data_IF_937489682482
#
_entry.id   IF_937489682482
#
_cell.length_a   1.000
_cell.length_b   1.000
_cell.length_c   1.000
_cell.angle_alpha   90.00
_cell.angle_beta   90.00
_cell.angle_gamma   90.00
#
_symmetry.space_group_name_H-M   'P 1'
#
loop_
_entity.id
_entity.type
_entity.pdbx_description
1 polymer ?
#
# COMPACT_ATOMS: atom_id res chain seq x y z
N UNK A 1 4.67 14.12 -18.11
CA UNK A 1 4.77 12.54 -18.68
C UNK A 1 3.51 12.06 -18.21
N UNK A 2 2.61 11.68 -19.35
CA UNK A 2 1.56 10.99 -19.16
C UNK A 2 1.81 9.81 -18.54
N UNK A 3 1.72 9.25 -17.58
CA UNK A 3 1.23 8.07 -16.48
C UNK A 3 0.25 6.92 -17.50
N UNK A 4 0.82 6.06 -18.24
CA UNK A 4 -0.41 5.44 -19.47
C UNK A 4 -0.72 4.12 -18.74
N UNK A 5 -0.80 4.17 -17.77
CA UNK A 5 -2.00 3.23 -16.98
C UNK A 5 -3.69 3.27 -17.24
N UNK A 6 -3.84 2.15 -17.44
CA UNK A 6 -5.60 1.78 -17.16
C UNK A 6 -6.21 1.59 -15.90
N UNK A 7 -5.12 1.81 -14.84
CA UNK A 7 -5.92 1.66 -13.54
C UNK A 7 -4.93 3.06 -12.49
N UNK A 8 -5.97 4.15 -12.19
CA UNK A 8 -5.29 4.72 -10.92
C UNK A 8 -5.55 4.34 -9.53
N UNK A 9 -4.10 4.67 -8.91
CA UNK A 9 -4.94 4.35 -7.39
C UNK A 9 -4.35 5.70 -6.70
N UNK A 10 -5.40 5.96 -6.28
CA UNK A 10 -5.31 7.35 -5.46
C UNK A 10 -5.17 7.18 -3.77
N UNK A 11 -3.71 7.09 -2.86
CA UNK A 11 -3.21 6.27 -1.55
C UNK A 11 -3.53 7.50 -0.77
N UNK A 12 -3.94 7.38 0.63
CA UNK A 12 -3.74 8.24 1.82
C UNK A 12 -3.01 7.26 3.15
N UNK A 13 -2.40 7.77 3.30
CA UNK A 13 -1.42 7.88 4.97
C UNK A 13 -2.34 7.96 6.30
N UNK A 14 -2.57 7.11 6.84
CA UNK A 14 -2.82 7.12 8.29
C UNK A 14 -1.76 7.76 8.96
N UNK A 15 -2.19 8.54 10.02
CA UNK A 15 -1.20 8.38 11.29
C UNK A 15 -2.11 8.49 12.98
N UNK A 16 -2.00 8.18 13.80
CA UNK A 16 -2.58 7.65 15.38
C UNK A 16 -2.11 9.46 15.54
N UNK A 17 -3.46 9.23 16.23
CA UNK A 17 -3.80 10.79 16.87
C UNK A 17 -4.10 10.06 18.51
N UNK A 18 -3.69 11.24 19.27
CA UNK A 18 -3.56 10.79 21.29
C UNK A 18 -4.79 11.29 21.60
N UNK A 19 -5.67 11.98 20.79
CA UNK A 19 -6.64 13.18 20.95
C UNK A 19 -7.93 12.46 20.66
N UNK A 20 -7.87 11.53 20.08
CA UNK A 20 -8.87 10.15 19.39
C UNK A 20 -9.78 11.24 19.13
N UNK A 21 -8.74 12.39 18.07
CA UNK A 21 -9.24 12.83 16.81
C UNK A 21 -9.25 12.02 15.34
N UNK A 22 -10.07 12.00 14.40
CA UNK A 22 -10.25 11.09 13.48
C UNK A 22 -10.86 11.67 12.53
N UNK A 23 -10.46 11.59 10.51
CA UNK A 23 -11.02 11.85 9.85
C UNK A 23 -12.15 11.61 9.62
N UNK A 24 -13.60 12.59 9.13
CA UNK A 24 -14.86 12.05 9.24
C UNK A 24 -15.27 11.00 8.33
N UNK A 25 -14.93 11.37 7.07
CA UNK A 25 -15.22 10.02 5.97
C UNK A 25 -15.02 8.95 6.90
N UNK A 26 -13.72 8.83 7.16
CA UNK A 26 -13.07 7.65 7.84
C UNK A 26 -13.97 6.84 8.68
N UNK A 27 -14.33 7.66 10.22
CA UNK A 27 -14.66 7.55 11.24
C UNK A 27 -15.55 7.00 11.05
N UNK A 28 -16.86 7.61 9.93
CA UNK A 28 -18.25 7.28 9.39
C UNK A 28 -17.94 5.81 8.79
N UNK A 29 -17.11 5.46 8.38
CA UNK A 29 -16.89 3.93 7.42
C UNK A 29 -16.53 2.73 8.89
N UNK A 30 -15.90 3.41 9.39
CA UNK A 30 -15.00 2.74 10.52
C UNK A 30 -16.29 2.29 11.44
N UNK A 31 -16.85 2.98 11.80
CA UNK A 31 -18.36 3.43 12.81
C UNK A 31 -18.75 1.63 12.59
N UNK A 32 -19.01 1.25 11.24
CA UNK A 32 -19.78 -0.14 11.02
C UNK A 32 -18.80 -1.16 10.52
N UNK A 33 -17.29 -1.06 11.38
CA UNK A 33 -16.36 -1.99 11.22
C UNK A 33 -17.15 -3.81 11.62
N UNK A 34 -17.20 -3.98 12.90
CA UNK A 34 -18.16 -4.36 13.68
C UNK A 34 -19.06 -5.27 13.31
N UNK A 35 -19.75 -4.92 12.22
CA UNK A 35 -20.80 -5.76 11.56
C UNK A 35 -20.07 -6.25 10.42
N UNK A 36 -19.39 -6.19 9.79
CA UNK A 36 -18.36 -7.15 9.06
C UNK A 36 -17.37 -7.68 9.37
N UNK A 37 -17.47 -8.61 10.87
CA UNK A 37 -16.40 -9.30 11.63
C UNK A 37 -15.94 -10.11 10.78
N UNK A 38 -16.35 -10.98 9.72
CA UNK A 38 -16.21 -12.35 9.08
C UNK A 38 -16.23 -12.15 7.74
N UNK A 39 -15.38 -12.36 6.95
CA UNK A 39 -15.18 -12.69 5.47
C UNK A 39 -17.00 -13.15 4.88
N UNK A 40 -16.76 -12.20 3.85
CA UNK A 40 -18.19 -12.42 3.60
C UNK A 40 -19.82 -11.74 3.56
N UNK A 41 -19.57 -11.16 5.21
CA UNK A 41 -19.96 -10.05 5.26
C UNK A 41 -20.13 -9.15 4.47
N UNK A 42 -20.90 -8.31 4.60
CA UNK A 42 -21.50 -6.81 3.99
C UNK A 42 -22.53 -6.13 4.96
N UNK A 43 -22.13 -4.27 5.17
CA UNK A 43 -23.04 -3.43 5.56
C UNK A 43 -23.46 -2.22 4.84
N UNK A 44 -24.72 -2.07 4.36
CA UNK A 44 -24.77 -0.26 3.55
C UNK A 44 -24.00 0.80 4.82
N UNK A 45 -23.26 1.47 4.16
CA UNK A 45 -22.81 2.84 5.10
C UNK A 45 -23.98 3.91 4.84
N UNK A 46 -23.76 5.00 5.17
CA UNK A 46 -24.66 5.95 4.80
C UNK A 46 -24.24 7.06 3.90
N UNK A 47 -24.60 7.93 3.50
CA UNK A 47 -24.12 9.40 2.82
C UNK A 47 -22.17 9.55 2.62
N UNK A 48 -21.27 8.71 1.94
CA UNK A 48 -20.11 9.38 1.95
C UNK A 48 -19.74 10.74 1.15
N UNK A 49 -19.34 11.34 2.24
CA UNK A 49 -18.88 13.35 2.15
C UNK A 49 -17.04 12.80 1.74
N UNK A 50 -16.50 13.53 0.71
CA UNK A 50 -15.73 13.07 0.09
C UNK A 50 -14.63 14.52 -0.14
N UNK A 51 -15.10 15.32 0.57
CA UNK A 51 -14.62 16.86 -0.23
C UNK A 51 -13.69 16.72 0.87
N UNK A 52 -13.24 16.71 2.21
CA UNK A 52 -12.06 16.52 2.91
C UNK A 52 -11.07 16.42 2.07
N UNK A 53 -11.07 14.78 1.61
CA UNK A 53 -10.12 13.99 0.89
C UNK A 53 -9.81 14.99 0.24
N UNK A 54 -11.02 15.34 -1.19
CA UNK A 54 -10.63 16.16 -2.33
C UNK A 54 -9.68 17.25 -1.86
N UNK A 55 -9.74 17.95 -1.00
CA UNK A 55 -9.27 19.66 0.01
C UNK A 55 -7.99 19.01 0.11
N UNK A 56 -7.40 17.90 0.53
CA UNK A 56 -6.31 17.22 1.04
C UNK A 56 -5.33 16.97 -0.35
N UNK A 57 -5.86 16.53 -1.22
CA UNK A 57 -4.93 15.94 -2.22
C UNK A 57 -4.38 17.46 -3.31
N UNK A 58 -5.53 18.68 -3.55
CA UNK A 58 -5.43 20.15 -3.63
C UNK A 58 -4.60 20.62 -2.87
N UNK A 59 -4.19 20.10 -1.34
CA UNK A 59 -3.80 21.49 -0.33
C UNK A 59 -2.12 20.83 -0.01
N UNK A 60 -1.72 19.64 -0.42
CA UNK A 60 -0.61 18.77 0.10
C UNK A 60 -0.08 18.25 -1.20
N UNK A 61 1.52 18.35 -1.64
CA UNK A 61 1.88 17.22 -2.29
C UNK A 61 1.67 16.01 -2.11
N UNK A 62 1.99 15.59 -3.87
CA UNK A 62 1.46 14.17 -4.43
C UNK A 62 2.49 13.53 -4.48
N UNK A 63 3.21 12.35 -4.24
CA UNK A 63 3.36 11.33 -4.29
C UNK A 63 3.66 10.46 -5.94
N UNK A 64 4.19 10.58 -6.94
CA UNK A 64 3.40 9.80 -8.26
C UNK A 64 4.32 8.93 -8.62
N UNK A 65 4.13 7.84 -9.14
CA UNK A 65 4.76 6.89 -9.60
C UNK A 65 3.82 5.79 -10.63
N UNK A 66 4.67 4.81 -11.63
CA UNK A 66 3.70 3.89 -12.34
C UNK A 66 4.72 2.81 -11.40
N UNK A 67 3.53 1.61 -10.95
CA UNK A 67 3.77 0.74 -10.48
C UNK A 67 2.73 -0.58 -10.41
N UNK A 68 2.31 -1.42 -9.70
CA UNK A 68 1.78 -2.17 -9.86
C UNK A 68 0.95 -2.55 -8.87
N UNK A 69 -0.76 -3.55 -8.92
CA UNK A 69 -1.42 -3.52 -8.01
C UNK A 69 -0.50 -4.29 -6.84
N UNK A 70 -0.76 -3.93 -5.47
CA UNK A 70 -0.10 -4.85 -4.63
C UNK A 70 -0.93 -6.06 -3.64
N UNK A 71 -2.06 -6.45 -4.87
CA UNK A 71 -2.91 -7.43 -4.53
C UNK A 71 -2.84 -8.91 -6.38
N UNK A 72 -2.75 -10.25 -6.04
CA UNK A 72 -2.38 -10.96 -7.17
C UNK A 72 -3.41 -10.68 -8.25
N UNK A 73 -3.17 -10.29 -9.37
CA UNK A 73 -2.21 -11.07 -10.23
C UNK A 73 -0.94 -10.04 -10.26
N UNK A 74 -0.86 -8.65 -9.68
CA UNK A 74 -0.10 -7.91 -9.24
C UNK A 74 -0.11 -7.12 -10.44
N UNK A 75 -0.72 -6.70 -11.38
CA UNK A 75 -0.78 -6.08 -12.82
C UNK A 75 0.03 -4.80 -12.50
N UNK A 76 0.87 -4.91 -13.52
CA UNK A 76 1.98 -3.42 -13.82
C UNK A 76 1.10 -2.41 -14.46
N UNK A 77 1.52 -1.13 -14.81
CA UNK A 77 1.50 -0.22 -14.94
C UNK A 77 -0.32 0.36 -14.64
N UNK A 78 0.22 0.96 -12.90
CA UNK A 78 -0.94 1.20 -12.38
C UNK A 78 -0.35 2.86 -12.35
N UNK A 79 -1.17 3.64 -12.22
CA UNK A 79 -0.74 5.16 -12.06
C UNK A 79 -1.02 5.35 -10.49
N UNK A 80 0.13 5.72 -9.56
CA UNK A 80 -0.34 5.60 -8.10
C UNK A 80 0.31 7.04 -7.64
N UNK A 81 -0.91 7.52 -6.60
CA UNK A 81 -1.10 9.11 -6.57
C UNK A 81 -1.15 8.61 -4.77
N UNK A 82 -0.22 9.17 -3.98
CA UNK A 82 0.05 9.23 -2.25
C UNK A 82 0.21 10.40 -2.19
N UNK A 83 -0.90 10.94 -1.22
CA UNK A 83 -1.02 12.18 -0.40
C UNK A 83 0.01 12.02 0.60
N UNK A 84 1.28 13.30 0.22
CA UNK A 84 2.41 13.14 1.26
C UNK A 84 2.06 13.46 2.89
N UNK A 85 0.50 14.13 2.97
CA UNK A 85 0.44 14.84 4.11
C UNK A 85 -0.64 13.80 4.63
N UNK A 86 -0.29 12.69 5.65
CA UNK A 86 -1.16 11.76 6.58
C UNK A 86 -2.73 12.12 6.85
N UNK A 87 -3.63 10.91 7.01
CA UNK A 87 -4.78 11.37 7.55
C UNK A 87 -5.16 11.19 9.07
N UNK A 88 -5.16 11.74 10.07
CA UNK A 88 -5.44 11.41 11.47
C UNK A 88 -6.61 10.05 11.92
N UNK A 89 -6.43 9.39 12.33
CA UNK A 89 -6.87 8.01 12.67
C UNK A 89 -6.83 7.71 14.19
N UNK A 90 -8.25 7.78 14.88
CA UNK A 90 -8.01 7.49 15.71
C UNK A 90 -7.28 6.34 16.48
N UNK A 91 -6.60 6.11 17.66
CA UNK A 91 -6.03 4.66 18.60
C UNK A 91 -7.05 3.86 18.19
N UNK A 92 -8.97 3.99 18.77
CA UNK A 92 -9.95 2.85 18.90
C UNK A 92 -10.27 2.61 17.63
N UNK A 93 -10.20 3.30 16.51
CA UNK A 93 -10.76 2.45 14.63
C UNK A 93 -9.80 2.03 14.69
N UNK A 94 -8.29 2.87 14.94
CA UNK A 94 -6.69 1.81 14.09
C UNK A 94 -7.52 -0.07 14.60
N UNK A 95 -7.66 -0.04 16.60
CA UNK A 95 -7.69 -1.04 16.48
C UNK A 95 -9.11 -2.10 16.37
N UNK A 96 -9.60 -1.52 15.96
CA UNK A 96 -11.23 -1.73 15.33
C UNK A 96 -10.68 -2.55 13.90
N UNK A 97 -10.28 -1.90 13.27
CA UNK A 97 -10.11 -2.10 11.79
C UNK A 97 -8.78 -2.74 11.66
N UNK A 98 -7.87 -3.19 12.61
CA UNK A 98 -7.03 -4.37 12.86
C UNK A 98 -7.46 -5.40 13.57
N UNK A 99 -8.29 -5.40 14.03
CA UNK A 99 -9.24 -6.87 14.76
C UNK A 99 -9.70 -7.34 13.35
N UNK A 100 -10.42 -6.66 12.30
CA UNK A 100 -11.03 -7.66 11.52
C UNK A 100 -10.33 -8.08 10.21
N UNK A 101 -9.60 -6.80 10.04
CA UNK A 101 -8.27 -6.74 8.81
C UNK A 101 -7.00 -8.02 8.72
N UNK A 102 -6.78 -8.12 10.39
CA UNK A 102 -5.66 -8.98 10.79
C UNK A 102 -4.59 -7.71 9.92
N UNK A 103 -3.26 -8.72 9.34
CA UNK A 103 -2.67 -8.18 8.34
C UNK A 103 -2.58 -8.40 7.04
N UNK A 104 -2.74 -7.53 5.85
CA UNK A 104 -3.02 -7.27 4.66
C UNK A 104 -2.44 -6.39 4.15
N UNK A 105 -0.96 -6.27 4.31
CA UNK A 105 -0.23 -5.25 3.76
C UNK A 105 0.71 -6.16 2.92
N UNK A 106 1.46 -5.91 1.41
CA UNK A 106 2.67 -6.81 0.89
C UNK A 106 3.65 -6.25 1.33
N UNK A 107 4.92 -7.01 1.57
CA UNK A 107 6.77 -6.45 1.88
C UNK A 107 6.56 -5.44 0.79
N UNK A 108 7.42 -4.54 1.09
CA UNK A 108 8.07 -3.50 0.51
C UNK A 108 8.88 -4.05 -1.25
N UNK A 109 8.48 -3.87 -2.45
CA UNK A 109 9.48 -4.16 -3.06
C UNK A 109 10.93 -3.59 -3.48
N UNK A 110 11.85 -3.97 -4.56
CA UNK A 110 12.70 -3.48 -5.07
C UNK A 110 12.32 -2.07 -5.75
N UNK A 111 13.29 -1.49 -5.60
CA UNK A 111 13.45 0.30 -6.40
C UNK A 111 12.39 -0.21 -7.87
N UNK A 112 11.56 0.81 -8.45
CA UNK A 112 11.20 1.01 -9.17
C UNK A 112 11.64 0.32 -10.91
N UNK A 113 11.64 -0.29 -11.54
CA UNK A 113 12.41 -0.36 -12.37
C UNK A 113 13.32 -1.65 -12.05
N UNK A 114 13.80 -2.19 -11.28
CA UNK A 114 14.69 -2.95 -11.03
C UNK A 114 14.13 -4.52 -10.79
N UNK A 115 14.93 -5.83 -10.89
CA UNK A 115 14.59 -7.15 -10.42
C UNK A 115 13.40 -7.00 -9.56
N UNK A 116 12.97 -8.03 -9.29
CA UNK A 116 11.80 -8.57 -8.37
C UNK A 116 13.32 -8.76 -7.28
N UNK A 117 13.02 -8.65 -5.91
CA UNK A 117 13.56 -8.56 -4.85
C UNK A 117 13.21 -10.53 -4.71
N UNK A 118 12.82 -11.22 -4.98
CA UNK A 118 12.04 -12.41 -4.79
C UNK A 118 12.98 -13.37 -6.33
N UNK A 119 13.52 -12.50 -7.09
CA UNK A 119 14.52 -13.56 -8.16
C UNK A 119 15.65 -13.11 -7.78
N UNK A 120 16.05 -11.81 -7.55
CA UNK A 120 17.62 -11.46 -6.59
C UNK A 120 18.22 -12.36 -5.55
N UNK A 121 17.34 -12.96 -5.09
CA UNK A 121 17.47 -13.49 -3.54
C UNK A 121 17.54 -15.31 -4.50
N UNK A 122 16.44 -15.57 -5.07
CA UNK A 122 17.00 -17.15 -6.11
C UNK A 122 18.08 -17.14 -6.73
N UNK A 123 18.48 -15.95 -6.86
CA UNK A 123 19.64 -15.88 -7.65
C UNK A 123 21.03 -16.12 -6.76
N UNK A 124 20.93 -15.26 -6.02
CA UNK A 124 22.19 -15.66 -5.12
C UNK A 124 22.01 -16.87 -3.70
N UNK A 125 20.87 -17.51 -3.93
CA UNK A 125 20.77 -19.05 -3.10
C UNK A 125 21.01 -20.22 -4.40
N UNK A 126 21.45 -19.90 -5.85
CA UNK A 126 21.62 -20.59 -6.70
C UNK A 126 22.81 -21.40 -6.34
N UNK A 127 23.12 -22.47 -6.23
CA UNK A 127 24.97 -23.14 -6.15
C UNK A 127 25.78 -22.85 -7.33
N UNK A 128 24.81 -22.90 -8.41
CA UNK A 128 25.85 -23.01 -9.82
C UNK A 128 26.25 -21.27 -10.19
N UNK A 129 25.61 -20.64 -9.19
CA UNK A 129 26.37 -18.80 -9.48
C UNK A 129 27.34 -18.62 -8.90
N UNK A 130 27.48 -19.61 -7.72
CA UNK A 130 28.78 -19.54 -6.89
C UNK A 130 30.47 -20.09 -7.41
N UNK A 131 29.92 -21.27 -8.53
CA UNK A 131 31.73 -21.43 -8.92
C UNK A 131 32.07 -21.04 -10.23
N UNK A 132 31.77 -20.25 -10.39
CA UNK A 132 31.89 -19.21 -11.52
C UNK A 132 33.33 -18.42 -10.78
N UNK A 133 32.95 -17.69 -9.56
CA UNK A 133 34.37 -16.96 -8.96
C UNK A 133 35.16 -17.70 -8.76
N UNK A 134 35.58 -19.06 -8.31
CA UNK A 134 36.09 -19.81 -7.91
C UNK A 134 37.31 -20.02 -9.41
N UNK A 135 37.07 -20.69 -10.18
CA UNK A 135 37.71 -20.49 -11.40
C UNK A 135 38.07 -19.47 -11.87
N UNK A 136 38.26 -18.39 -11.35
CA UNK A 136 38.97 -17.07 -12.30
C UNK A 136 40.36 -16.57 -11.59
N UNK A 137 40.44 -17.62 -10.06
CA UNK A 137 41.28 -17.43 -9.41
C UNK A 137 43.10 -18.63 -9.56
N UNK A 138 42.89 -19.29 -10.48
CA UNK A 138 43.28 -20.21 -10.41
C UNK A 138 44.35 -20.01 -12.33
N UNK A 139 44.04 -19.12 -12.37
CA UNK A 139 44.57 -18.86 -14.08
C UNK A 139 45.68 -17.65 -14.21
N UNK A 140 46.57 -17.08 -12.85
CA UNK A 140 47.49 -16.34 -12.94
C UNK A 140 49.03 -16.86 -12.17
#
# INVERSE_FOLDING_TARGET
MLLGGRIAVVGFIFALTEDGSGDVLVENILSQVHKIASPGMSVRVGRLRFGHLAGQLESYPIYQYSGSLTTPPCTENVAWFISSEPLALSVRHFNAIKHVLKFNSRYTQNTPSEINLLEVAAAELDPTTHEVKSVQHELR
#
